data_IF_263112287086
#
_entry.id   IF_263112287086
#
_cell.length_a   1.000
_cell.length_b   1.000
_cell.length_c   1.000
_cell.angle_alpha   90.00
_cell.angle_beta   90.00
_cell.angle_gamma   90.00
#
_symmetry.space_group_name_H-M   'P 1'
#
loop_
_entity.id
_entity.type
_entity.pdbx_description
1 polymer ?
#
# COMPACT_ATOMS: atom_id res chain seq x y z
N UNK A 1 59.97 -12.36 9.92
CA UNK A 1 58.26 -12.95 10.02
C UNK A 1 57.64 -12.35 9.10
N UNK A 2 57.20 -12.65 7.44
CA UNK A 2 55.98 -12.42 6.77
C UNK A 2 54.86 -13.00 7.24
N UNK A 3 54.06 -11.81 7.77
CA UNK A 3 52.69 -12.44 7.46
C UNK A 3 51.93 -12.95 6.34
N UNK A 4 51.45 -13.50 6.10
CA UNK A 4 50.61 -14.17 4.94
C UNK A 4 49.22 -13.97 5.30
N UNK A 5 48.28 -13.04 5.28
CA UNK A 5 47.12 -12.75 4.89
C UNK A 5 46.65 -13.90 3.43
N UNK A 6 45.90 -14.83 4.10
CA UNK A 6 45.16 -15.27 2.99
C UNK A 6 44.31 -14.60 2.38
N UNK A 7 44.04 -14.26 1.11
CA UNK A 7 42.75 -14.00 0.27
C UNK A 7 41.69 -14.63 0.19
N UNK A 8 40.93 -15.24 0.85
CA UNK A 8 39.77 -15.93 0.69
C UNK A 8 38.94 -15.94 -0.66
N UNK A 9 38.85 -16.57 -1.69
CA UNK A 9 38.31 -16.21 -3.52
C UNK A 9 36.57 -16.28 -2.47
N UNK A 10 35.97 -15.55 -3.42
CA UNK A 10 34.37 -14.93 -3.19
C UNK A 10 33.87 -16.28 -3.59
N UNK A 11 32.83 -16.72 -2.68
CA UNK A 11 32.23 -18.04 -3.05
C UNK A 11 31.13 -17.16 -4.03
N UNK A 12 30.69 -18.39 -5.05
CA UNK A 12 29.87 -18.38 -5.86
C UNK A 12 28.99 -18.28 -5.73
N UNK A 13 28.09 -17.35 -6.17
CA UNK A 13 26.28 -17.09 -6.16
C UNK A 13 25.69 -18.52 -7.02
N UNK A 14 25.04 -19.36 -6.58
CA UNK A 14 24.37 -20.49 -7.77
C UNK A 14 23.33 -20.08 -7.78
N UNK A 15 22.94 -19.72 -8.65
CA UNK A 15 21.12 -19.79 -8.78
C UNK A 15 20.32 -21.33 -9.06
N UNK A 16 19.72 -21.85 -8.28
CA UNK A 16 19.03 -23.08 -8.36
C UNK A 16 17.38 -22.77 -8.91
N UNK A 17 17.16 -22.92 -10.60
CA UNK A 17 15.97 -23.22 -11.03
C UNK A 17 15.18 -24.79 -10.52
N UNK A 18 14.57 -24.60 -9.53
CA UNK A 18 13.10 -25.79 -9.42
C UNK A 18 12.30 -26.12 -10.48
N UNK A 19 12.52 -27.49 -10.99
CA UNK A 19 11.56 -27.73 -12.09
C UNK A 19 10.32 -27.60 -11.70
N UNK A 20 9.57 -27.36 -12.87
CA UNK A 20 8.12 -27.23 -12.60
C UNK A 20 7.31 -28.06 -11.64
N UNK A 21 7.53 -29.38 -11.55
CA UNK A 21 6.81 -30.47 -10.88
C UNK A 21 6.92 -29.96 -9.22
N UNK A 22 7.69 -29.42 -8.92
CA UNK A 22 7.26 -28.63 -7.27
C UNK A 22 6.85 -27.34 -7.25
N UNK A 23 5.98 -26.97 -8.23
CA UNK A 23 5.52 -25.50 -8.04
C UNK A 23 3.93 -25.55 -7.43
N UNK A 24 3.20 -27.01 -7.07
CA UNK A 24 2.20 -26.59 -6.81
C UNK A 24 2.16 -26.48 -4.97
N UNK A 25 2.47 -24.99 -4.83
CA UNK A 25 1.72 -24.92 -3.51
C UNK A 25 2.97 -23.99 -2.83
N UNK A 26 2.59 -22.42 -2.49
CA UNK A 26 3.45 -21.14 -1.93
C UNK A 26 4.01 -20.83 -2.95
N UNK A 27 4.11 -19.29 -2.77
CA UNK A 27 5.00 -18.11 -3.03
C UNK A 27 6.22 -18.23 -3.79
N UNK A 28 6.93 -17.75 -4.77
CA UNK A 28 8.11 -17.62 -5.16
C UNK A 28 9.05 -17.12 -4.07
N UNK A 29 9.64 -18.13 -3.04
CA UNK A 29 11.14 -17.76 -2.65
C UNK A 29 12.33 -17.97 -3.25
N UNK A 30 12.91 -16.34 -3.68
CA UNK A 30 14.48 -16.79 -4.07
C UNK A 30 15.50 -17.53 -2.96
N UNK A 31 15.50 -18.42 -3.36
CA UNK A 31 16.50 -19.05 -3.07
C UNK A 31 17.81 -18.79 -2.95
N UNK A 32 18.52 -17.72 -2.67
CA UNK A 32 20.33 -17.47 -2.83
C UNK A 32 20.69 -18.46 -1.56
N UNK A 33 21.22 -19.25 -2.02
CA UNK A 33 22.28 -20.26 -1.83
C UNK A 33 23.64 -20.10 -1.82
N UNK A 34 24.40 -19.27 -0.41
CA UNK A 34 25.09 -19.21 -0.24
C UNK A 34 26.54 -20.61 -0.01
N UNK A 35 26.97 -21.42 -0.45
CA UNK A 35 28.01 -22.21 0.40
C UNK A 35 28.86 -22.39 0.87
N UNK A 36 28.63 -22.72 1.63
CA UNK A 36 30.38 -22.45 2.54
C UNK A 36 30.55 -24.03 3.26
N UNK A 37 31.82 -24.37 2.85
CA UNK A 37 32.06 -25.52 3.11
C UNK A 37 32.75 -25.21 4.47
N UNK A 38 32.51 -26.33 5.24
CA UNK A 38 32.98 -26.44 6.82
C UNK A 38 32.49 -27.55 7.51
N UNK A 39 32.97 -28.59 7.26
CA UNK A 39 33.01 -29.86 7.86
C UNK A 39 31.70 -31.24 7.09
N UNK A 40 31.35 -30.68 5.63
CA UNK A 40 31.23 -31.44 4.97
C UNK A 40 29.21 -31.34 5.24
N UNK A 41 28.38 -30.25 5.69
CA UNK A 41 27.34 -30.14 5.28
C UNK A 41 27.21 -29.00 4.83
N UNK A 42 26.07 -28.93 3.75
CA UNK A 42 25.45 -27.70 3.28
C UNK A 42 24.10 -26.95 4.18
N UNK A 43 24.58 -25.48 4.43
CA UNK A 43 23.75 -24.76 5.16
C UNK A 43 23.27 -23.94 4.05
N UNK A 44 21.36 -24.06 3.92
CA UNK A 44 20.82 -23.42 3.07
C UNK A 44 20.58 -22.23 4.24
N UNK A 45 21.09 -21.14 3.83
CA UNK A 45 20.46 -19.76 4.43
C UNK A 45 19.26 -19.27 3.25
N UNK A 46 18.28 -19.40 4.17
CA UNK A 46 17.27 -18.90 3.58
C UNK A 46 17.32 -17.05 3.45
N UNK A 47 17.36 -16.43 1.96
CA UNK A 47 17.76 -14.72 2.34
C UNK A 47 16.21 -14.32 1.74
N UNK A 48 15.47 -14.14 3.13
CA UNK A 48 13.61 -13.82 2.81
C UNK A 48 14.14 -12.23 2.71
N UNK A 49 13.04 -11.77 1.74
CA UNK A 49 13.13 -10.24 1.41
C UNK A 49 12.66 -9.15 2.21
N UNK A 50 13.50 -8.38 2.85
CA UNK A 50 12.79 -7.64 3.71
C UNK A 50 12.06 -6.25 2.88
N UNK A 51 10.50 -6.56 3.10
CA UNK A 51 9.98 -5.79 2.95
C UNK A 51 9.36 -4.17 3.42
N UNK A 52 9.67 -3.86 3.34
CA UNK A 52 9.23 -2.04 4.08
C UNK A 52 7.81 -1.44 3.64
N UNK A 53 7.20 -1.13 4.70
CA UNK A 53 5.51 -0.05 4.15
C UNK A 53 6.07 1.40 5.29
N UNK A 54 5.55 1.98 5.19
CA UNK A 54 5.23 3.82 5.77
C UNK A 54 4.23 4.34 4.84
N UNK A 55 3.25 4.44 5.48
CA UNK A 55 2.43 5.80 5.55
C UNK A 55 2.96 7.33 5.93
N UNK A 56 2.98 8.01 4.69
CA UNK A 56 3.93 9.72 4.41
C UNK A 56 2.59 10.23 5.03
N UNK A 57 1.22 10.12 4.44
CA UNK A 57 0.02 10.75 5.03
C UNK A 57 -0.78 10.01 4.73
N UNK A 58 -2.04 9.93 5.58
CA UNK A 58 -3.79 9.39 5.16
C UNK A 58 -4.85 10.09 5.66
N UNK A 59 -5.58 11.03 4.74
CA UNK A 59 -6.95 11.00 5.30
C UNK A 59 -7.00 12.38 3.91
N UNK A 60 -7.69 12.76 3.89
CA UNK A 60 -8.05 14.31 3.03
C UNK A 60 -7.30 15.69 2.56
N UNK A 61 -6.78 15.38 3.10
CA UNK A 61 -5.48 16.68 3.20
C UNK A 61 -4.33 16.01 2.26
N UNK A 62 -4.14 14.90 2.33
CA UNK A 62 -3.27 14.29 1.30
C UNK A 62 -3.18 12.33 1.72
N UNK A 63 -2.71 11.79 1.23
CA UNK A 63 -2.43 10.73 0.58
C UNK A 63 -1.31 9.84 -0.05
N UNK A 64 0.08 9.07 0.57
CA UNK A 64 0.90 9.04 0.21
C UNK A 64 1.52 7.88 1.24
N UNK A 65 1.66 6.72 0.50
CA UNK A 65 2.15 5.09 0.94
C UNK A 65 3.29 4.87 0.29
N UNK A 66 4.32 4.40 1.02
CA UNK A 66 5.77 4.00 0.25
C UNK A 66 5.33 2.08 1.09
N UNK A 67 6.15 1.23 -0.16
CA UNK A 67 5.73 -0.16 -0.27
C UNK A 67 7.56 -0.44 -0.49
N UNK A 68 8.25 -0.82 -0.28
CA UNK A 68 9.79 -1.67 -1.41
C UNK A 68 10.49 -2.76 -0.56
N UNK A 69 11.72 -2.66 -0.81
CA UNK A 69 12.47 -3.27 -0.56
C UNK A 69 13.89 -2.68 0.05
N UNK A 70 15.14 -2.90 0.22
CA UNK A 70 16.44 -2.26 0.94
C UNK A 70 16.75 -1.65 -0.62
N UNK A 71 16.57 -1.90 -1.30
CA UNK A 71 17.23 -1.80 -2.82
C UNK A 71 16.08 -0.53 -3.70
N UNK A 72 15.07 -0.79 -3.79
CA UNK A 72 13.98 -0.59 -4.37
C UNK A 72 12.38 -0.14 -3.87
N UNK A 73 11.42 0.55 -4.26
CA UNK A 73 10.14 0.89 -3.87
C UNK A 73 9.10 2.11 -4.64
N UNK A 74 8.33 1.46 -4.48
CA UNK A 74 6.97 2.56 -5.03
C UNK A 74 5.98 3.43 -4.04
N UNK A 75 5.64 3.91 -4.46
CA UNK A 75 4.95 5.18 -4.08
C UNK A 75 3.43 4.88 -4.68
N UNK A 76 2.18 4.78 -3.50
CA UNK A 76 1.00 4.39 -3.96
C UNK A 76 0.69 6.20 -3.47
N UNK A 77 -0.41 6.80 -4.40
CA UNK A 77 -0.49 7.90 -4.19
C UNK A 77 0.25 8.85 -4.37
N UNK A 78 0.28 10.07 -4.03
CA UNK A 78 1.39 11.52 -4.26
C UNK A 78 0.16 12.39 -3.83
N UNK A 79 -0.98 12.47 -2.71
CA UNK A 79 -1.34 13.56 -2.37
C UNK A 79 -1.01 14.75 -1.91
N UNK A 80 0.77 14.66 -1.22
CA UNK A 80 1.31 15.77 -0.39
C UNK A 80 2.37 16.08 -1.76
N UNK A 81 2.78 17.26 -0.40
CA UNK A 81 3.82 18.34 -1.74
C UNK A 81 4.91 17.28 -1.69
N UNK A 82 5.72 17.46 -3.24
CA UNK A 82 7.08 16.45 -3.62
C UNK A 82 8.15 16.86 -2.35
N UNK A 83 8.28 18.02 -1.84
CA UNK A 83 9.11 18.23 -0.50
C UNK A 83 8.63 17.31 0.97
N UNK A 84 7.43 17.12 1.35
CA UNK A 84 6.84 16.39 2.41
C UNK A 84 7.42 14.84 2.36
N UNK A 85 7.10 14.60 0.65
CA UNK A 85 7.83 13.05 0.47
C UNK A 85 8.74 13.19 0.71
N UNK A 86 9.70 13.89 0.03
CA UNK A 86 11.41 13.37 -0.14
C UNK A 86 11.66 13.95 1.41
N UNK A 87 11.29 14.87 2.39
CA UNK A 87 11.58 14.52 3.99
C UNK A 87 11.43 13.62 4.83
N UNK A 88 9.40 13.37 4.13
CA UNK A 88 8.96 11.71 5.29
C UNK A 88 10.21 10.40 4.87
N UNK A 89 10.15 9.88 3.92
CA UNK A 89 11.34 9.39 2.87
C UNK A 89 12.65 9.38 3.75
N UNK A 90 13.20 10.43 3.84
CA UNK A 90 14.59 10.39 4.55
C UNK A 90 14.32 10.28 5.71
N UNK A 91 13.45 10.69 6.56
CA UNK A 91 13.54 10.17 8.16
C UNK A 91 13.12 8.43 8.28
N UNK A 92 12.69 8.01 7.07
CA UNK A 92 12.62 6.33 7.23
C UNK A 92 14.05 6.12 6.49
N UNK A 93 14.84 6.80 6.15
CA UNK A 93 16.68 6.14 5.78
C UNK A 93 16.08 5.59 4.64
N UNK A 94 15.15 5.88 3.70
CA UNK A 94 14.64 6.25 2.43
C UNK A 94 15.24 6.92 0.69
N UNK A 95 15.93 6.36 0.47
CA UNK A 95 16.33 8.09 -0.55
C UNK A 95 15.01 7.71 -2.05
N UNK A 96 14.98 9.42 -2.35
CA UNK A 96 13.75 9.21 -3.72
C UNK A 96 14.74 8.09 -4.97
N UNK A 97 16.04 8.04 -4.82
CA UNK A 97 16.37 7.62 -6.21
C UNK A 97 15.85 5.84 -5.87
N UNK A 98 15.20 5.26 -4.75
CA UNK A 98 14.85 4.14 -4.60
C UNK A 98 13.63 4.10 -5.48
N UNK A 99 12.94 5.21 -5.54
CA UNK A 99 11.71 4.81 -6.00
C UNK A 99 11.34 4.75 -7.61
N UNK A 100 10.95 4.04 -7.95
CA UNK A 100 10.90 3.52 -9.32
C UNK A 100 9.44 3.63 -9.88
N UNK A 101 8.52 4.16 -8.98
CA UNK A 101 7.02 4.70 -9.69
C UNK A 101 5.58 5.31 -9.00
N UNK A 102 5.36 5.59 -9.11
CA UNK A 102 3.96 6.23 -8.60
C UNK A 102 2.67 5.37 -9.17
N UNK A 103 2.03 4.51 -8.37
CA UNK A 103 0.77 4.41 -8.69
C UNK A 103 -0.14 5.18 -7.70
N UNK A 104 -0.98 5.46 -8.56
CA UNK A 104 -2.48 6.50 -8.91
C UNK A 104 -3.94 5.64 -8.76
N UNK A 105 -4.52 6.02 -7.30
CA UNK A 105 -5.39 5.43 -7.34
C UNK A 105 -6.90 6.10 -7.96
N UNK A 106 -6.76 7.17 -7.70
CA UNK A 106 -7.98 8.48 -8.86
C UNK A 106 -7.24 9.71 -8.77
N UNK A 107 -8.28 10.19 -9.25
CA UNK A 107 -7.81 11.68 -9.88
C UNK A 107 -8.29 13.03 -9.16
N UNK A 108 -8.59 12.75 -7.41
CA UNK A 108 -8.44 13.80 -6.02
C UNK A 108 -7.47 14.46 -6.78
N UNK A 109 -7.56 16.34 -5.66
CA UNK A 109 -6.58 16.46 -5.22
C UNK A 109 -5.38 16.28 -4.15
N UNK A 110 -6.25 15.31 -3.28
CA UNK A 110 -5.40 14.98 -1.95
C UNK A 110 -4.40 12.83 -2.54
N UNK A 111 -4.93 12.96 -3.95
CA UNK A 111 -4.26 11.41 -4.56
C UNK A 111 -2.83 11.83 -5.16
N UNK A 112 -3.12 12.88 -5.69
CA UNK A 112 -2.39 13.87 -7.05
C UNK A 112 -1.31 14.90 -7.58
N UNK A 113 -1.21 15.32 -6.03
CA UNK A 113 -0.88 16.90 -5.80
C UNK A 113 0.76 17.22 -6.51
N UNK A 114 1.59 16.18 -5.96
CA UNK A 114 2.67 15.97 -6.57
C UNK A 114 2.97 15.33 -7.60
N UNK A 115 2.13 14.49 -8.02
CA UNK A 115 2.36 13.84 -9.13
C UNK A 115 2.94 14.09 -10.52
N UNK A 116 2.61 14.98 -10.90
CA UNK A 116 3.48 16.09 -12.27
C UNK A 116 4.85 16.39 -11.55
N UNK A 117 5.14 16.80 -10.64
CA UNK A 117 6.31 17.23 -9.91
C UNK A 117 7.26 16.29 -9.94
N UNK A 118 6.43 15.12 -9.24
CA UNK A 118 7.63 13.25 -9.61
C UNK A 118 7.65 12.92 -10.96
N UNK A 119 6.69 12.78 -11.79
CA UNK A 119 6.55 12.35 -13.49
C UNK A 119 7.45 12.96 -13.95
N UNK A 120 7.52 14.43 -14.31
CA UNK A 120 7.78 15.36 -15.09
C UNK A 120 9.37 15.54 -14.80
N UNK A 121 9.51 16.48 -13.27
CA UNK A 121 10.69 17.08 -13.11
C UNK A 121 11.89 16.01 -12.45
N UNK A 122 11.57 14.73 -12.24
CA UNK A 122 12.17 13.77 -11.08
C UNK A 122 12.09 12.39 -12.57
N UNK A 123 11.16 12.34 -13.45
CA UNK A 123 11.45 11.18 -14.06
C UNK A 123 10.34 10.09 -13.84
N UNK A 124 10.07 10.40 -12.68
CA UNK A 124 9.55 9.07 -12.16
C UNK A 124 7.74 8.52 -13.01
N UNK A 125 8.20 6.74 -13.22
CA UNK A 125 7.02 6.67 -14.04
C UNK A 125 5.71 6.75 -13.29
N UNK A 126 4.86 7.14 -14.01
CA UNK A 126 3.18 7.26 -13.09
C UNK A 126 2.05 6.68 -13.21
N UNK A 127 2.11 5.29 -12.83
CA UNK A 127 0.91 4.24 -13.42
C UNK A 127 -0.12 4.22 -13.23
N UNK A 128 -1.38 4.43 -13.90
CA UNK A 128 -2.60 4.36 -13.65
C UNK A 128 -3.49 4.37 -14.60
N UNK A 129 -5.06 3.79 -14.83
CA UNK A 129 -5.41 3.77 -15.59
C UNK A 129 -5.71 5.02 -16.75
N UNK A 130 -6.16 4.40 -18.07
CA UNK A 130 -6.28 5.81 -19.28
C UNK A 130 -7.33 6.95 -18.57
N UNK A 131 -8.12 6.51 -18.00
CA UNK A 131 -9.24 7.60 -17.39
C UNK A 131 -8.33 8.58 -16.33
N UNK A 132 -7.80 7.94 -15.46
CA UNK A 132 -7.39 8.74 -14.43
C UNK A 132 -6.06 9.69 -14.81
N UNK A 133 -5.58 9.15 -15.90
CA UNK A 133 -4.53 9.83 -16.31
C UNK A 133 -5.50 11.09 -16.99
N UNK A 134 -6.30 11.14 -17.57
CA UNK A 134 -7.17 12.26 -18.18
C UNK A 134 -7.87 12.87 -17.29
N UNK A 135 -8.11 12.61 -16.39
CA UNK A 135 -8.57 12.85 -14.83
C UNK A 135 -7.40 13.91 -13.97
N UNK A 136 -6.65 13.18 -14.30
CA UNK A 136 -5.17 13.74 -13.26
C UNK A 136 -5.03 15.41 -14.37
N UNK A 137 -4.72 14.95 -15.84
CA UNK A 137 -4.79 15.81 -16.47
C UNK A 137 -5.13 17.13 -16.73
N UNK A 138 -6.64 16.79 -16.47
CA UNK A 138 -7.63 18.20 -16.35
C UNK A 138 -7.63 18.39 -14.90
N UNK A 139 -7.04 17.92 -13.65
CA UNK A 139 -7.36 18.69 -12.59
C UNK A 139 -6.54 19.89 -12.37
N UNK A 140 -7.06 20.72 -11.81
CA UNK A 140 -6.77 22.22 -11.26
C UNK A 140 -5.54 21.98 -9.85
N UNK A 141 -5.45 21.07 -9.65
CA UNK A 141 -4.22 21.34 -8.13
C UNK A 141 -2.87 20.72 -9.21
N UNK A 142 -3.04 20.21 -10.65
CA UNK A 142 -1.78 20.32 -11.47
C UNK A 142 -0.90 21.17 -11.74
N UNK A 143 0.19 21.50 -11.53
CA UNK A 143 0.84 22.66 -12.05
C UNK A 143 1.79 22.17 -13.40
N UNK A 144 2.23 20.81 -12.98
CA UNK A 144 2.70 20.52 -14.26
C UNK A 144 1.58 18.83 -15.09
N UNK A 145 1.55 19.16 -16.22
CA UNK A 145 0.75 17.85 -17.28
C UNK A 145 1.69 17.02 -16.87
N UNK A 146 1.25 15.97 -17.60
CA UNK A 146 1.81 14.56 -17.30
C UNK A 146 1.98 14.50 -19.07
N UNK A 147 2.93 13.71 -19.61
CA UNK A 147 3.35 13.56 -20.58
C UNK A 147 4.30 12.15 -21.22
N UNK A 148 5.68 12.52 -20.95
CA UNK A 148 6.68 11.24 -20.99
C UNK A 148 6.60 10.56 -19.48
N UNK A 149 5.95 10.63 -18.29
CA UNK A 149 5.99 9.62 -17.35
C UNK A 149 4.59 8.95 -17.22
N UNK A 150 3.79 8.93 -18.47
CA UNK A 150 2.29 8.47 -18.35
C UNK A 150 2.75 6.98 -18.37
N UNK A 151 2.38 6.03 -17.69
CA UNK A 151 2.04 4.37 -17.93
C UNK A 151 0.70 4.26 -17.87
N UNK A 152 0.24 3.07 -18.72
CA UNK A 152 -0.97 2.54 -18.61
C UNK A 152 -1.52 1.18 -17.68
N UNK A 153 -2.49 1.00 -17.27
CA UNK A 153 -2.34 -0.04 -16.41
C UNK A 153 -3.93 -0.51 -17.20
N UNK A 154 -4.41 -1.85 -17.05
CA UNK A 154 -5.71 -2.34 -17.43
C UNK A 154 -5.82 -2.86 -15.99
N UNK A 155 -7.23 -2.68 -15.58
CA UNK A 155 -7.59 -3.43 -14.32
C UNK A 155 -7.58 -4.97 -14.89
N UNK A 156 -7.72 -5.72 -13.15
CA UNK A 156 -7.39 -6.95 -13.20
C UNK A 156 -6.65 -7.36 -14.30
N UNK A 157 -5.46 -7.07 -14.93
CA UNK A 157 -4.44 -7.14 -15.45
C UNK A 157 -3.34 -7.28 -14.94
N UNK A 158 -2.84 -8.11 -14.11
CA UNK A 158 -1.25 -8.04 -13.31
C UNK A 158 -0.30 -7.56 -14.56
N UNK A 159 0.62 -6.74 -13.63
CA UNK A 159 2.09 -6.66 -14.47
C UNK A 159 3.07 -6.64 -13.44
N UNK A 160 4.55 -6.40 -14.11
CA UNK A 160 5.53 -6.59 -13.41
C UNK A 160 6.17 -5.87 -13.43
N UNK A 161 7.16 -5.13 -12.36
CA UNK A 161 7.97 -3.55 -11.81
C UNK A 161 9.32 -4.44 -10.62
N UNK A 162 10.37 -4.84 -11.27
CA UNK A 162 11.04 -5.29 -10.98
C UNK A 162 10.62 -6.47 -10.02
N UNK A 163 10.54 -6.92 -8.39
CA UNK A 163 10.35 -8.30 -7.51
C UNK A 163 8.37 -7.87 -7.17
N UNK A 164 7.76 -6.40 -7.95
CA UNK A 164 6.38 -6.37 -7.50
C UNK A 164 5.70 -7.20 -8.57
N UNK A 165 4.70 -7.84 -8.13
CA UNK A 165 3.33 -7.98 -8.90
C UNK A 165 2.09 -7.46 -8.53
N UNK A 166 1.81 -6.54 -9.37
CA UNK A 166 0.67 -5.42 -9.29
C UNK A 166 -0.31 -5.42 -9.97
N UNK A 167 -1.64 -5.81 -9.53
CA UNK A 167 -2.42 -6.14 -10.21
C UNK A 167 -4.26 -4.54 -9.72
N UNK A 168 -4.01 -3.71 -10.75
CA UNK A 168 -5.42 -2.98 -10.02
C UNK A 168 -6.39 -3.33 -10.36
N UNK A 169 -7.70 -2.97 -9.63
CA UNK A 169 -9.07 -3.63 -9.49
C UNK A 169 -10.26 -2.41 -9.14
N UNK A 170 -11.36 -2.60 -9.76
CA UNK A 170 -12.37 -1.53 -9.81
C UNK A 170 -12.77 -1.26 -8.10
N UNK A 171 -12.89 -0.13 -7.83
CA UNK A 171 -13.48 0.41 -6.52
C UNK A 171 -14.68 0.87 -6.56
N UNK A 172 -15.49 1.76 -6.10
CA UNK A 172 -16.69 2.42 -6.09
C UNK A 172 -16.24 3.78 -5.40
N UNK A 173 -15.92 4.75 -6.75
CA UNK A 173 -15.74 6.55 -5.72
C UNK A 173 -16.21 7.28 -7.23
N UNK A 174 -16.03 8.52 -5.98
CA UNK A 174 -16.88 9.80 -7.26
C UNK A 174 -15.34 10.48 -8.01
N UNK A 175 -14.47 9.62 -8.55
CA UNK A 175 -13.38 10.30 -9.42
C UNK A 175 -13.82 9.66 -10.60
N UNK A 176 -13.15 10.31 -11.73
CA UNK A 176 -12.96 10.14 -13.25
C UNK A 176 -13.15 8.16 -13.37
N UNK A 177 -12.39 7.63 -12.53
CA UNK A 177 -11.85 6.14 -12.56
C UNK A 177 -11.10 6.14 -11.43
N UNK A 178 -11.65 4.68 -10.59
CA UNK A 178 -11.11 4.50 -9.27
C UNK A 178 -10.55 3.08 -9.61
N UNK A 179 -9.25 2.79 -8.49
CA UNK A 179 -8.69 1.78 -8.34
C UNK A 179 -8.16 1.53 -7.33
N UNK A 180 -8.08 0.18 -6.69
CA UNK A 180 -7.67 -0.48 -5.19
C UNK A 180 -6.56 -1.30 -6.33
N UNK A 181 -5.32 -1.47 -5.46
CA UNK A 181 -4.08 -2.18 -5.77
C UNK A 181 -3.62 -3.36 -5.09
N UNK A 182 -3.40 -4.95 -5.34
CA UNK A 182 -3.30 -5.51 -5.01
C UNK A 182 -1.38 -5.75 -5.56
N UNK A 183 -0.55 -6.04 -4.35
CA UNK A 183 0.74 -5.98 -4.61
C UNK A 183 1.30 -6.87 -3.85
N UNK A 184 1.88 -7.74 -4.59
CA UNK A 184 2.55 -9.37 -4.14
C UNK A 184 4.16 -8.71 -3.77
N UNK A 185 4.81 -8.80 -3.23
CA UNK A 185 6.46 -8.25 -3.23
C UNK A 185 6.99 -9.50 -2.02
N UNK A 186 7.91 -10.09 -2.32
CA UNK A 186 8.88 -11.17 -1.00
C UNK A 186 7.90 -12.03 -0.42
N UNK A 187 6.71 -12.71 -1.37
CA UNK A 187 5.28 -13.62 -1.11
C UNK A 187 4.73 -13.04 0.16
N UNK A 188 4.58 -11.85 0.70
CA UNK A 188 3.21 -11.22 1.05
C UNK A 188 2.90 -10.37 0.16
N UNK A 189 1.06 -10.62 0.71
CA UNK A 189 0.13 -9.40 -0.19
C UNK A 189 -0.40 -8.42 0.42
N UNK A 190 -0.38 -7.40 -0.10
CA UNK A 190 -1.17 -6.15 0.37
C UNK A 190 -2.03 -5.24 -0.67
N UNK A 191 -2.98 -4.92 -0.03
CA UNK A 191 -4.32 -4.65 -0.54
C UNK A 191 -4.27 -3.04 0.04
N UNK A 192 -4.57 -2.02 -1.18
CA UNK A 192 -4.38 -0.74 -1.04
C UNK A 192 -6.11 -0.53 -1.18
N UNK A 193 -6.90 0.04 -0.46
CA UNK A 193 -8.60 0.48 -0.85
C UNK A 193 -8.73 1.64 0.16
N UNK A 194 -8.41 2.77 -0.26
CA UNK A 194 -8.16 4.55 0.20
C UNK A 194 -9.46 5.16 0.33
N UNK A 195 -9.96 4.94 -0.96
CA UNK A 195 -11.29 5.43 -1.26
C UNK A 195 -12.57 4.73 -1.95
N UNK A 196 -13.31 4.54 -1.15
CA UNK A 196 -14.66 3.60 -1.77
C UNK A 196 -15.81 3.86 -0.69
N UNK A 197 -16.71 4.08 -1.28
CA UNK A 197 -18.50 4.09 -0.71
C UNK A 197 -18.61 2.95 -0.42
N UNK A 198 -18.60 1.64 -0.64
CA UNK A 198 -18.78 0.26 0.22
C UNK A 198 -17.78 -0.91 -0.65
N UNK A 199 -17.36 -1.86 -0.06
CA UNK A 199 -16.80 -2.89 -0.52
C UNK A 199 -17.38 -3.75 -1.51
N UNK A 200 -16.99 -4.29 -2.93
CA UNK A 200 -17.52 -4.85 -3.48
C UNK A 200 -17.44 -6.18 -3.65
N UNK A 201 -18.21 -7.06 -4.39
CA UNK A 201 -17.59 -8.48 -3.76
C UNK A 201 -16.02 -8.80 -4.53
N UNK A 202 -15.65 -7.84 -6.20
CA UNK A 202 -14.07 -7.85 -6.36
C UNK A 202 -13.60 -7.49 -5.22
N UNK A 203 -13.97 -6.29 -5.08
CA UNK A 203 -12.59 -5.93 -3.73
C UNK A 203 -12.63 -6.60 -2.68
N UNK A 204 -13.25 -7.79 -2.15
CA UNK A 204 -13.33 -8.58 -1.10
C UNK A 204 -12.62 -9.52 -1.73
N UNK A 205 -12.29 -10.03 -2.58
CA UNK A 205 -11.70 -11.10 -3.05
C UNK A 205 -10.60 -10.59 -2.96
N UNK A 206 -10.21 -9.57 -3.36
CA UNK A 206 -9.00 -9.03 -3.19
C UNK A 206 -8.47 -9.05 -1.83
N UNK A 207 -9.23 -8.24 -0.82
CA UNK A 207 -9.45 -8.20 0.79
C UNK A 207 -9.25 -9.33 1.19
N UNK A 208 -9.86 -10.65 0.74
CA UNK A 208 -9.05 -12.35 1.55
C UNK A 208 -7.60 -12.53 1.00
N UNK A 209 -7.62 -12.42 0.06
CA UNK A 209 -5.96 -12.41 -0.61
C UNK A 209 -5.01 -11.74 0.45
N UNK A 210 -4.91 -10.46 0.75
CA UNK A 210 -4.40 -9.72 1.32
C UNK A 210 -3.11 -10.63 2.85
N UNK A 211 -2.35 -10.45 3.28
CA UNK A 211 -2.00 -10.43 4.39
C UNK A 211 -1.58 -9.23 5.24
N UNK A 212 -1.38 -7.82 4.37
CA UNK A 212 -1.30 -6.91 4.90
C UNK A 212 -2.79 -5.64 4.20
N UNK A 213 -3.32 -4.73 5.16
CA UNK A 213 -4.97 -4.04 4.21
C UNK A 213 -4.36 -2.92 4.89
N UNK A 214 -4.49 -2.29 3.42
CA UNK A 214 -4.47 -0.48 3.78
C UNK A 214 -6.33 -0.30 3.67
N UNK A 215 -7.33 0.15 4.17
CA UNK A 215 -8.78 -0.07 4.49
C UNK A 215 -9.29 1.02 4.90
N UNK A 216 -10.10 1.60 4.20
CA UNK A 216 -10.48 3.02 4.93
C UNK A 216 -11.54 2.45 5.97
N UNK A 217 -11.43 4.15 6.73
CA UNK A 217 -12.69 3.62 8.02
C UNK A 217 -12.76 5.63 7.42
N UNK A 218 -13.41 6.36 7.07
CA UNK A 218 -13.41 7.58 6.72
C UNK A 218 -14.25 8.04 8.29
N UNK A 219 -15.12 8.28 8.17
CA UNK A 219 -15.68 8.80 9.19
C UNK A 219 -16.86 8.25 10.21
N UNK A 220 -17.05 8.66 11.40
CA UNK A 220 -17.29 7.80 11.90
C UNK A 220 -19.33 8.90 11.91
N UNK A 221 -19.97 7.79 12.01
CA UNK A 221 -21.60 7.99 11.61
C UNK A 221 -22.23 9.31 12.39
N UNK A 222 -22.15 9.38 13.62
CA UNK A 222 -22.65 10.37 14.42
C UNK A 222 -22.17 11.75 14.34
N UNK A 223 -20.66 11.24 14.46
CA UNK A 223 -19.79 12.50 14.40
C UNK A 223 -20.39 13.30 12.76
N UNK A 224 -20.31 12.54 12.12
CA UNK A 224 -20.98 13.23 10.13
C UNK A 224 -22.46 13.47 10.70
N UNK A 225 -23.23 13.18 11.45
CA UNK A 225 -24.52 12.93 11.06
C UNK A 225 -24.70 14.78 12.12
N UNK A 226 -24.02 14.88 13.02
CA UNK A 226 -24.01 16.01 14.21
C UNK A 226 -23.00 17.25 13.45
N UNK A 227 -21.95 16.92 12.87
CA UNK A 227 -21.00 17.50 12.43
C UNK A 227 -21.61 18.62 11.37
N UNK A 228 -20.78 19.74 11.45
CA UNK A 228 -21.21 21.17 10.28
C UNK A 228 -21.58 21.36 8.81
N UNK A 229 -20.62 19.65 8.43
CA UNK A 229 -21.34 20.13 7.36
C UNK A 229 -22.91 19.95 6.48
N UNK A 230 -22.70 20.62 5.34
CA UNK A 230 -24.14 20.47 4.62
C UNK A 230 -24.33 19.39 4.38
N UNK A 231 -25.87 19.66 3.85
CA UNK A 231 -26.30 18.30 3.78
C UNK A 231 -26.12 17.52 2.89
N UNK A 232 -25.78 18.28 1.36
CA UNK A 232 -25.47 17.67 -0.19
C UNK A 232 -23.92 16.71 0.33
N UNK A 233 -23.06 17.47 1.13
CA UNK A 233 -22.11 16.89 1.46
C UNK A 233 -21.67 15.65 2.00
N UNK A 234 -22.82 15.35 3.38
CA UNK A 234 -23.22 14.20 3.43
C UNK A 234 -24.16 13.16 3.11
N UNK A 235 -24.81 13.35 2.62
CA UNK A 235 -24.95 12.80 1.30
C UNK A 235 -23.81 11.86 0.63
N UNK A 236 -23.61 13.04 -0.30
CA UNK A 236 -22.05 12.58 -1.08
C UNK A 236 -21.61 11.98 -0.37
N UNK A 237 -20.87 11.97 0.95
CA UNK A 237 -20.16 10.93 1.84
C UNK A 237 -20.40 9.78 2.15
N UNK A 238 -21.49 9.55 2.24
CA UNK A 238 -22.41 8.12 2.79
C UNK A 238 -23.10 7.62 1.86
N UNK A 239 -22.56 8.67 0.30
CA UNK A 239 -23.48 7.83 -0.82
C UNK A 239 -22.64 6.50 -0.97
N UNK A 240 -22.83 4.95 -2.12
CA UNK A 240 -22.19 4.31 -2.57
C UNK A 240 -20.83 4.38 -2.97
N UNK A 241 -20.89 5.78 -3.93
CA UNK A 241 -19.48 6.22 -4.02
C UNK A 241 -18.96 6.91 -3.44
N UNK A 242 -18.85 7.37 -2.16
CA UNK A 242 -18.78 7.98 -1.29
C UNK A 242 -17.38 7.51 -0.29
N UNK A 243 -17.58 7.39 1.14
CA UNK A 243 -16.81 6.92 1.43
C UNK A 243 -17.17 5.64 2.98
N UNK A 244 -16.13 4.88 3.25
CA UNK A 244 -16.84 3.94 4.40
C UNK A 244 -17.11 4.78 5.51
N UNK A 245 -17.84 3.82 6.36
CA UNK A 245 -18.29 4.91 7.86
C UNK A 245 -17.27 3.48 8.79
N UNK A 246 -16.69 4.25 9.96
CA UNK A 246 -16.38 3.32 10.72
C UNK A 246 -16.31 1.77 10.95
N UNK A 247 -18.16 2.06 11.24
CA UNK A 247 -18.65 0.72 11.57
C UNK A 247 -19.15 -0.08 10.13
N UNK A 248 -19.32 -0.18 9.29
CA UNK A 248 -18.94 -0.69 8.35
C UNK A 248 -18.13 -1.20 7.52
N UNK A 249 -16.91 -0.03 7.87
CA UNK A 249 -15.70 -1.16 7.67
C UNK A 249 -15.43 -2.09 8.84
N UNK A 250 -15.76 -1.85 9.98
CA UNK A 250 -15.39 -3.20 11.32
C UNK A 250 -16.14 -4.38 11.08
N UNK A 251 -17.33 -4.13 10.26
CA UNK A 251 -18.67 -4.97 10.23
C UNK A 251 -17.78 -5.98 9.13
N UNK A 252 -17.58 -4.99 7.94
CA UNK A 252 -16.91 -5.85 6.62
C UNK A 252 -15.77 -7.09 7.39
N UNK A 253 -14.96 -6.29 8.42
CA UNK A 253 -13.35 -6.73 8.24
C UNK A 253 -14.33 -8.18 9.69
N UNK A 254 -15.41 -8.23 10.26
CA UNK A 254 -15.29 -9.12 11.42
C UNK A 254 -15.96 -10.16 10.83
N UNK A 255 -16.77 -9.78 9.52
CA UNK A 255 -17.11 -11.16 8.95
C UNK A 255 -16.29 -12.06 7.56
N UNK A 256 -15.51 -11.25 7.40
CA UNK A 256 -13.99 -10.98 6.37
C UNK A 256 -12.97 -11.66 6.62
N UNK A 257 -12.55 -11.37 8.29
CA UNK A 257 -11.34 -12.30 8.22
C UNK A 257 -10.88 -13.40 7.96
N UNK A 258 -9.54 -13.55 7.67
CA UNK A 258 -9.08 -14.57 7.36
C UNK A 258 -7.75 -14.72 7.86
N UNK A 259 -7.31 -16.38 8.25
CA UNK A 259 -6.01 -16.68 9.19
C UNK A 259 -5.10 -15.93 8.67
N UNK A 260 -4.74 -15.43 7.09
CA UNK A 260 -3.20 -15.10 6.75
C UNK A 260 -3.22 -13.72 6.88
N UNK A 261 -4.44 -12.91 7.50
CA UNK A 261 -4.48 -11.21 7.51
C UNK A 261 -3.70 -11.18 8.51
N UNK A 262 -2.43 -10.31 9.11
CA UNK A 262 -1.51 -9.91 9.55
C UNK A 262 -1.79 -8.95 10.02
N UNK A 263 -1.78 -7.56 9.27
CA UNK A 263 -1.95 -6.51 9.49
C UNK A 263 -2.91 -5.52 8.49
N UNK A 264 -3.72 -4.80 9.73
CA UNK A 264 -4.25 -3.67 9.17
C UNK A 264 -4.53 -2.23 9.47
N UNK A 265 -4.21 -1.86 8.49
CA UNK A 265 -4.01 -0.19 8.47
C UNK A 265 -5.68 0.59 8.19
N UNK A 266 -5.89 1.56 9.12
CA UNK A 266 -7.49 2.02 8.79
C UNK A 266 -6.76 3.61 8.01
N UNK A 267 -7.53 3.80 6.99
CA UNK A 267 -6.96 4.67 6.16
C UNK A 267 -7.68 5.73 6.29
N UNK A 268 -7.37 7.03 5.18
CA UNK A 268 -8.53 8.06 4.53
C UNK A 268 -9.30 8.45 5.77
N UNK A 269 -8.70 8.81 7.29
CA UNK A 269 -9.60 9.28 8.15
C UNK A 269 -10.05 10.84 7.73
N UNK A 270 -11.26 10.89 7.92
CA UNK A 270 -11.57 12.70 7.77
C UNK A 270 -11.11 13.24 8.77
N UNK A 271 -10.80 14.36 8.61
CA UNK A 271 -10.38 15.38 9.68
C UNK A 271 -11.48 15.76 10.61
N UNK A 272 -12.50 16.72 10.40
CA UNK A 272 -14.08 16.94 11.07
C UNK A 272 -14.94 15.62 11.31
N UNK A 273 -14.61 15.08 11.06
CA UNK A 273 -16.03 13.63 11.24
C UNK A 273 -15.07 12.18 11.70
N UNK A 274 -13.72 12.40 12.21
CA UNK A 274 -13.27 10.96 12.64
C UNK A 274 -12.55 11.41 13.38
N UNK A 275 -11.99 10.88 14.36
CA UNK A 275 -10.91 10.43 15.26
C UNK A 275 -9.80 9.43 15.19
N UNK A 276 -8.36 9.09 15.08
CA UNK A 276 -7.94 7.57 14.70
C UNK A 276 -8.51 6.93 16.42
N UNK A 277 -8.20 7.25 16.93
CA UNK A 277 -8.76 6.32 18.55
C UNK A 277 -10.03 5.77 18.20
N UNK A 278 -11.42 6.56 17.69
CA UNK A 278 -11.99 5.81 17.50
C UNK A 278 -12.41 5.27 16.34
N UNK A 279 -12.04 5.67 15.37
CA UNK A 279 -11.94 3.90 14.01
C UNK A 279 -11.38 3.46 14.85
N UNK A 280 -10.52 3.19 15.42
CA UNK A 280 -9.54 2.16 15.86
C UNK A 280 -10.50 1.24 16.94
N UNK A 281 -10.99 1.71 17.71
CA UNK A 281 -12.02 1.37 19.08
C UNK A 281 -13.14 1.00 18.16
N UNK A 282 -13.69 1.53 17.30
CA UNK A 282 -14.87 0.53 16.59
C UNK A 282 -14.41 -0.49 15.62
N UNK A 283 -13.41 -0.37 15.08
CA UNK A 283 -13.18 -2.18 14.75
C UNK A 283 -12.69 -2.73 15.51
N UNK A 284 -11.69 -2.56 16.71
CA UNK A 284 -11.28 -3.62 17.87
C UNK A 284 -12.80 -4.33 18.38
N UNK A 285 -13.01 -3.32 19.18
CA UNK A 285 -14.39 -4.26 18.98
C UNK A 285 -15.21 -4.90 18.70
N UNK A 286 -15.76 -4.31 17.12
CA UNK A 286 -16.53 -5.12 16.58
C UNK A 286 -15.47 -6.34 16.12
N UNK A 287 -14.23 -6.57 15.90
CA UNK A 287 -13.22 -7.91 15.48
C UNK A 287 -13.53 -8.80 16.90
N UNK A 288 -13.50 -8.58 17.87
CA UNK A 288 -13.83 -8.76 19.28
C UNK A 288 -15.10 -9.70 19.25
N UNK A 289 -15.81 -8.80 19.10
CA UNK A 289 -17.40 -9.65 19.30
C UNK A 289 -17.44 -10.91 18.50
N UNK A 290 -16.70 -11.13 17.52
CA UNK A 290 -16.37 -12.29 17.01
C UNK A 290 -15.30 -13.61 17.08
N UNK A 291 -14.70 -13.04 18.23
CA UNK A 291 -13.57 -13.73 19.30
C UNK A 291 -12.11 -13.25 18.67
N UNK A 292 -11.38 -12.24 17.43
CA UNK A 292 -10.84 -12.24 16.94
C UNK A 292 -10.06 -10.99 18.09
N UNK A 293 -9.12 -11.31 18.29
CA UNK A 293 -8.44 -10.25 19.26
C UNK A 293 -7.41 -9.81 18.61
N UNK A 294 -7.25 -8.40 18.49
CA UNK A 294 -6.52 -7.08 18.39
C UNK A 294 -5.17 -7.34 19.11
N UNK A 295 -4.26 -7.41 18.58
CA UNK A 295 -2.44 -7.45 19.18
C UNK A 295 -1.77 -9.13 18.95
N UNK A 296 -3.26 -10.00 18.88
CA UNK A 296 -2.72 -11.43 19.16
C UNK A 296 -3.16 -12.74 17.37
N UNK A 297 -4.38 -12.25 16.84
CA UNK A 297 -4.79 -12.81 16.02
C UNK A 297 -4.40 -11.65 14.89
N UNK A 298 -4.27 -10.36 15.52
CA UNK A 298 -4.17 -9.72 13.88
C UNK A 298 -3.62 -8.12 14.22
N UNK A 299 -2.70 -7.39 13.40
CA UNK A 299 -2.43 -6.44 14.37
C UNK A 299 -3.21 -4.84 13.64
N UNK A 300 -3.60 -4.01 14.25
CA UNK A 300 -4.56 -3.06 14.09
C UNK A 300 -3.95 -1.51 14.25
N UNK A 301 -4.41 -1.08 13.54
CA UNK A 301 -3.64 0.94 13.55
C UNK A 301 -4.54 1.83 12.88
N UNK A 302 -4.84 2.74 12.54
CA UNK A 302 -5.46 3.90 12.44
C UNK A 302 -4.41 4.80 11.68
N UNK A 303 -3.76 5.29 10.77
CA UNK A 303 -3.05 6.30 9.81
C UNK A 303 -3.09 7.57 10.54
N UNK A 304 -1.96 7.96 10.70
CA UNK A 304 -1.99 9.28 10.69
C UNK A 304 -2.79 10.37 9.47
N UNK A 305 -3.33 11.52 9.75
CA UNK A 305 -3.57 12.30 8.74
C UNK A 305 -2.46 13.00 8.21
N UNK A 306 -1.63 13.41 8.83
CA UNK A 306 -0.66 14.85 8.40
C UNK A 306 0.24 14.22 8.61
N UNK A 307 0.73 13.17 9.34
CA UNK A 307 2.26 12.49 9.66
C UNK A 307 2.55 11.49 9.55
N UNK A 308 3.96 10.89 9.41
CA UNK A 308 3.94 9.78 8.89
C UNK A 308 3.72 8.74 9.56
N UNK A 309 3.60 7.23 9.63
CA UNK A 309 3.85 6.19 10.82
C UNK A 309 4.78 5.89 10.61
N UNK A 310 5.40 4.90 12.06
CA UNK A 310 6.38 4.25 11.90
C UNK A 310 6.74 3.60 10.47
N UNK A 311 7.85 3.35 10.13
CA UNK A 311 8.54 2.02 9.34
C UNK A 311 8.27 0.88 9.80
N UNK A 312 7.42 0.55 9.39
CA UNK A 312 7.42 -1.25 8.88
C UNK A 312 8.35 -2.08 8.39
N UNK A 313 8.86 -3.41 8.85
CA UNK A 313 9.82 -3.86 8.32
C UNK A 313 9.19 -5.61 8.63
N UNK A 314 8.63 -6.11 7.74
CA UNK A 314 8.55 -7.72 7.21
C UNK A 314 9.35 -8.72 6.77
N UNK A 315 10.17 -9.54 7.41
CA UNK A 315 10.47 -10.85 6.87
C UNK A 315 9.81 -12.00 6.24
#
# INVERSE_FOLDING_TARGET
>A
MRNNAAYLPESPIVYIILPKSIRNRASFTIFAVTFFKSDGFFVIKEIRMKVKFISLASGSSGNCYYIGTEKYGILIDAGIAVRTIKKGLKEAGISMEMIRAVFVTHDHADHIKAVGGLGEKQNIPIYTTARIHEGINRSYCMTEKLYSSVRYLEKQQPMQLEDFHIESFEVPHDGTDNVGYCIEIGGKVFAFLTDLGEITPTAAEYIRKANYLILEANYDEEMLRMGTYPQYLKERITSRTGHMSNIATAEFLSENMTEHLQYIWLCHLSKDNNHPELAYKTVEWKLREKGIIVGKDVQLCALKRTTPSDLYEFE
#
